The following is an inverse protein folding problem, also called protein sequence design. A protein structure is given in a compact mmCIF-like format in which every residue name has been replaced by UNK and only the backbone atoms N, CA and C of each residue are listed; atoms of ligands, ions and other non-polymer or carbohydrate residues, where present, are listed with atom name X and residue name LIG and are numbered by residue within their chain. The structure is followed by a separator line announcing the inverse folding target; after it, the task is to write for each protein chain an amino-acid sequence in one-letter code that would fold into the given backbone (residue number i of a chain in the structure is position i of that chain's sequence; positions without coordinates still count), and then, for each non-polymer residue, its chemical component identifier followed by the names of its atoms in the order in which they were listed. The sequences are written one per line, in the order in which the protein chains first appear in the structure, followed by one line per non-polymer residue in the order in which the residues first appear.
data_IF_693237836386
#
_entry.id   IF_693237836386
#
_cell.length_a   1.000
_cell.length_b   1.000
_cell.length_c   1.000
_cell.angle_alpha   90.00
_cell.angle_beta   90.00
_cell.angle_gamma   90.00
#
_symmetry.space_group_name_H-M   'P 1'
#
loop_
_entity.id
_entity.type
_entity.pdbx_description
1 polymer ?
#
# COMPACT_ATOMS: atom_id res chain seq x y z
N UNK A 1 9.46 8.53 -20.65
CA UNK A 1 9.12 7.68 -20.51
C UNK A 1 8.44 7.20 -19.78
N UNK A 2 7.82 7.05 -19.45
CA UNK A 2 7.43 6.17 -18.61
C UNK A 2 8.16 5.11 -18.54
N UNK A 3 8.49 4.53 -18.22
CA UNK A 3 9.23 3.50 -18.14
C UNK A 3 8.70 2.27 -17.82
N UNK A 4 8.71 1.28 -18.48
CA UNK A 4 7.98 -0.08 -18.46
C UNK A 4 8.34 -0.57 -16.89
N UNK A 5 10.12 0.11 -16.47
CA UNK A 5 10.36 -1.04 -15.17
C UNK A 5 9.36 -0.09 -14.03
N UNK A 6 9.34 1.30 -14.42
CA UNK A 6 8.44 2.33 -13.23
C UNK A 6 7.05 1.32 -13.21
N UNK A 7 6.50 0.74 -14.54
CA UNK A 7 4.91 0.47 -14.23
C UNK A 7 4.94 -1.18 -13.41
N UNK A 8 6.39 -1.87 -13.81
CA UNK A 8 6.28 -3.11 -13.01
C UNK A 8 6.98 -3.11 -11.89
N UNK A 9 7.45 -2.06 -11.19
CA UNK A 9 8.03 -1.83 -10.12
C UNK A 9 7.31 -0.58 -9.02
N UNK A 10 6.30 -0.35 -9.62
CA UNK A 10 5.75 0.47 -8.61
C UNK A 10 4.98 -0.18 -7.66
N UNK A 11 4.80 0.44 -6.50
CA UNK A 11 3.75 -0.14 -5.52
C UNK A 11 2.74 1.28 -5.27
N UNK A 12 1.78 0.65 -4.36
CA UNK A 12 0.82 1.86 -4.20
C UNK A 12 0.22 1.80 -2.91
N UNK A 13 0.00 2.39 -1.98
CA UNK A 13 -0.59 2.11 -0.70
C UNK A 13 -2.16 3.05 -0.33
N UNK A 14 -2.71 1.59 -0.15
CA UNK A 14 -4.25 1.95 0.23
C UNK A 14 -4.78 2.06 1.43
N UNK A 15 -5.41 3.09 1.87
CA UNK A 15 -5.97 2.97 3.19
C UNK A 15 -7.43 2.51 3.36
N UNK A 16 -7.35 1.08 4.06
CA UNK A 16 -8.83 0.77 4.23
C UNK A 16 -9.44 0.05 5.16
N UNK A 17 -10.48 0.54 5.37
CA UNK A 17 -11.18 0.21 6.48
C UNK A 17 -12.20 -1.25 6.75
N UNK A 18 -11.14 -1.72 7.67
CA UNK A 18 -11.76 -3.14 7.27
C UNK A 18 -12.46 -3.74 8.89
N UNK A 19 -13.69 -3.58 8.52
CA UNK A 19 -14.37 -3.69 9.63
C UNK A 19 -14.39 -2.47 10.19
N UNK A 20 -14.06 -1.86 11.46
CA UNK A 20 -13.94 -0.86 12.29
C UNK A 20 -12.85 -0.42 12.39
N UNK A 21 -12.03 -1.18 11.55
CA UNK A 21 -10.20 -0.34 11.72
C UNK A 21 -10.01 -0.02 10.50
N UNK A 22 -8.76 0.90 10.50
CA UNK A 22 -8.05 1.62 9.57
C UNK A 22 -7.20 0.71 9.60
N UNK A 23 -6.67 0.11 7.75
CA UNK A 23 -5.17 -0.32 7.69
C UNK A 23 -4.61 -0.08 6.21
N UNK A 24 -3.33 -0.27 6.58
CA UNK A 24 -2.74 0.36 5.49
C UNK A 24 -2.35 -1.13 4.18
N UNK A 25 -2.33 -0.92 3.26
CA UNK A 25 -1.87 -2.15 2.31
C UNK A 25 -1.02 -1.51 1.30
N UNK A 26 -0.07 -2.23 0.90
CA UNK A 26 1.21 -2.03 -0.22
C UNK A 26 0.81 -3.13 -1.14
N UNK A 27 0.60 -2.79 -2.26
CA UNK A 27 0.44 -3.88 -3.64
C UNK A 27 1.73 -3.41 -4.65
N UNK A 28 1.46 -4.05 -5.37
CA UNK A 28 1.62 -3.67 -6.83
C UNK A 28 0.80 -2.54 -7.57
N UNK A 29 1.49 -1.74 -8.16
CA UNK A 29 0.56 -0.73 -8.47
C UNK A 29 -0.58 -1.57 -9.88
N UNK A 30 0.09 -2.16 -10.46
CA UNK A 30 -0.62 -3.32 -11.53
C UNK A 30 -1.41 -4.37 -11.13
N UNK A 31 -1.29 -4.59 -9.85
CA UNK A 31 -2.88 -5.47 -9.35
C UNK A 31 -4.08 -4.14 -8.59
N UNK A 32 -5.08 -5.79 -8.49
CA UNK A 32 -6.14 -4.39 -7.08
C UNK A 32 -6.11 -5.37 -6.11
N UNK A 33 -6.58 -4.65 -5.29
CA UNK A 33 -6.65 -5.52 -3.99
C UNK A 33 -8.06 -6.22 -4.04
N UNK A 34 -7.35 -7.80 -3.28
CA UNK A 34 -8.73 -8.79 -3.60
C UNK A 34 -9.12 -8.50 -2.44
N UNK A 35 -10.42 -8.20 -2.07
CA UNK A 35 -11.02 -7.77 -1.02
C UNK A 35 -11.16 -8.87 -0.27
N UNK A 36 -11.68 -10.03 -1.21
CA UNK A 36 -12.52 -11.77 -0.13
C UNK A 36 -10.99 -11.64 0.24
N UNK A 37 -9.81 -11.74 -0.08
CA UNK A 37 -8.65 -12.65 0.63
C UNK A 37 -8.10 -11.56 2.33
N UNK A 38 -8.77 -10.17 2.34
CA UNK A 38 -8.81 -9.13 3.28
C UNK A 38 -9.88 -9.53 4.25
N UNK A 39 -11.04 -9.88 3.50
CA UNK A 39 -12.11 -10.05 4.45
C UNK A 39 -12.01 -11.39 5.17
N UNK A 40 -10.96 -12.59 4.61
CA UNK A 40 -10.89 -13.66 5.63
C UNK A 40 -9.79 -13.69 6.34
N UNK A 41 -8.37 -12.77 5.83
CA UNK A 41 -7.41 -12.65 6.84
C UNK A 41 -7.81 -11.90 8.27
N UNK A 42 -8.84 -10.70 8.20
CA UNK A 42 -9.09 -10.28 9.51
C UNK A 42 -10.58 -10.66 9.75
N UNK A 43 -10.95 -11.53 9.47
CA UNK A 43 -12.50 -12.05 10.22
C UNK A 43 -13.52 -11.14 9.69
N UNK A 44 -13.54 -10.41 9.12
CA UNK A 44 -14.38 -8.91 8.98
C UNK A 44 -15.84 -9.37 7.75
N UNK A 45 -16.62 -8.71 7.79
CA UNK A 45 -17.53 -9.31 6.47
C UNK A 45 -17.75 -7.93 5.78
N UNK A 46 -17.01 -6.74 6.12
CA UNK A 46 -17.58 -5.55 5.24
C UNK A 46 -16.12 -4.79 5.09
N UNK A 47 -15.54 -4.31 4.22
CA UNK A 47 -14.39 -3.41 4.32
C UNK A 47 -14.67 -2.70 2.90
N UNK A 48 -14.05 -1.03 2.97
CA UNK A 48 -14.55 -0.03 2.11
C UNK A 48 -12.50 0.94 2.33
N UNK A 49 -12.33 1.43 0.98
CA UNK A 49 -11.59 1.94 1.06
C UNK A 49 -11.86 3.35 1.62
N UNK A 50 -10.76 3.99 2.29
CA UNK A 50 -10.99 5.13 2.74
C UNK A 50 -10.99 6.38 1.87
N UNK A 51 -11.65 7.10 2.53
CA UNK A 51 -12.48 8.34 1.82
C UNK A 51 -11.54 9.07 1.15
N UNK A 52 -11.51 10.33 0.26
CA UNK A 52 -10.43 11.07 0.00
C UNK A 52 -10.11 12.04 1.72
N UNK A 53 -12.11 12.48 1.69
CA UNK A 53 -11.53 13.03 3.28
C UNK A 53 -11.48 12.52 4.27
N UNK A 54 -11.30 11.24 3.97
CA UNK A 54 -11.20 10.45 5.71
C UNK A 54 -9.70 10.47 5.66
N UNK A 55 -9.06 10.41 4.41
CA UNK A 55 -7.67 10.06 4.43
C UNK A 55 -6.98 11.10 4.67
N UNK A 56 -7.29 12.59 4.17
CA UNK A 56 -7.03 13.69 4.61
C UNK A 56 -6.80 14.07 6.16
N UNK A 57 -8.17 13.56 6.66
CA UNK A 57 -8.68 14.05 7.72
C UNK A 57 -7.77 13.14 8.92
N UNK A 58 -7.15 11.69 8.29
CA UNK A 58 -6.51 11.18 9.50
C UNK A 58 -5.05 11.01 9.19
N UNK A 59 -4.52 11.85 8.10
CA UNK A 59 -2.96 11.57 7.64
C UNK A 59 -2.62 12.98 6.57
N UNK A 60 -3.67 13.52 6.64
CA UNK A 60 -3.05 15.13 5.63
C UNK A 60 -2.77 14.90 4.54
N UNK A 61 -2.61 13.71 3.82
CA UNK A 61 -2.71 13.22 2.59
C UNK A 61 -3.66 13.04 1.44
N UNK A 62 -3.29 13.05 0.34
CA UNK A 62 -4.19 12.93 -0.94
C UNK A 62 -4.03 11.55 -1.52
N UNK A 63 -5.14 11.02 -2.01
CA UNK A 63 -5.11 9.73 -2.73
C UNK A 63 -3.87 9.77 -3.67
N UNK A 64 -3.08 8.98 -3.89
CA UNK A 64 -1.91 8.24 -4.66
C UNK A 64 -0.70 8.95 -4.20
N UNK A 65 -1.03 10.04 -2.87
CA UNK A 65 0.78 10.24 -2.37
C UNK A 65 0.70 9.72 -1.14
N UNK A 66 0.07 8.89 -1.03
CA UNK A 66 0.38 7.94 0.57
C UNK A 66 1.51 7.29 0.32
N UNK A 67 2.54 7.65 1.10
CA UNK A 67 3.80 6.36 1.35
C UNK A 67 3.60 5.11 1.85
N UNK A 68 4.38 3.83 1.62
CA UNK A 68 3.95 2.70 1.66
C UNK A 68 5.15 2.28 3.42
N UNK A 69 4.42 3.05 3.99
CA UNK A 69 5.25 2.87 5.19
C UNK A 69 3.96 3.60 6.55
N UNK A 70 4.33 2.29 7.15
CA UNK A 70 3.06 2.13 8.67
C UNK A 70 3.58 3.33 9.75
N UNK A 71 3.20 2.33 10.96
CA UNK A 71 3.80 3.24 11.95
C UNK A 71 5.69 3.32 12.19
N UNK A 72 6.16 4.01 12.67
CA UNK A 72 5.52 5.45 13.07
C UNK A 72 5.47 6.28 12.05
N UNK A 73 5.47 6.21 11.02
CA UNK A 73 5.35 7.41 9.76
C UNK A 73 4.01 7.58 9.46
N UNK A 74 3.18 6.57 9.54
CA UNK A 74 1.60 6.58 9.52
C UNK A 74 1.02 5.96 10.94
N UNK A 75 -0.19 6.41 11.28
CA UNK A 75 -0.82 5.78 12.53
C UNK A 75 -1.56 4.04 12.01
N UNK A 76 -1.08 3.66 11.35
CA UNK A 76 -1.72 2.47 10.84
C UNK A 76 -0.83 1.10 10.80
N UNK A 77 -1.30 -0.18 10.79
CA UNK A 77 -0.73 -0.97 10.75
C UNK A 77 -0.53 -1.37 9.45
N UNK A 78 0.42 -2.41 8.72
CA UNK A 78 0.58 -1.84 7.22
C UNK A 78 1.15 -3.85 7.18
N UNK A 79 0.17 -4.22 5.91
CA UNK A 79 0.59 -5.06 5.24
C UNK A 79 1.15 -4.84 3.81
N UNK A 80 2.37 -5.76 3.93
CA UNK A 80 2.43 -5.89 2.63
C UNK A 80 2.37 -6.76 1.42
N UNK A 81 1.70 -6.70 0.06
CA UNK A 81 1.55 -7.77 -0.60
C UNK A 81 2.88 -8.29 -1.14
N UNK A 82 2.84 -10.19 -1.57
CA UNK A 82 4.14 -10.79 -1.72
C UNK A 82 4.66 -9.98 -3.30
N UNK A 83 3.52 -9.25 -3.87
CA UNK A 83 3.61 -9.04 -5.12
C UNK A 83 4.78 -8.09 -5.20
N UNK A 84 5.14 -6.89 -4.31
CA UNK A 84 6.15 -6.34 -3.54
C UNK A 84 7.53 -6.75 -3.41
N UNK A 85 7.72 -8.30 -3.17
CA UNK A 85 8.92 -9.23 -2.64
C UNK A 85 9.30 -9.72 -4.77
N UNK A 86 8.56 -10.00 -5.46
CA UNK A 86 8.71 -10.45 -6.27
C UNK A 86 9.75 -9.46 -7.32
N UNK A 87 9.82 -8.30 -6.94
CA UNK A 87 10.47 -7.40 -7.38
C UNK A 87 11.73 -6.60 -7.13
N UNK A 88 13.11 -6.90 -7.39
CA UNK A 88 14.19 -6.33 -6.38
C UNK A 88 14.11 -4.72 -5.89
N UNK A 89 13.10 -3.95 -6.74
CA UNK A 89 13.03 -3.07 -6.30
C UNK A 89 11.56 -2.33 -6.37
N UNK A 90 11.60 -1.14 -5.42
CA UNK A 90 9.62 -1.00 -5.35
C UNK A 90 10.01 0.85 -5.55
N UNK A 91 9.02 1.40 -6.48
CA UNK A 91 9.11 2.81 -6.91
C UNK A 91 7.48 3.01 -6.18
N UNK A 92 7.20 4.33 -5.26
CA UNK A 92 6.07 4.95 -4.84
C UNK A 92 6.15 6.29 -4.80
N UNK A 93 5.47 6.84 -4.47
CA UNK A 93 4.65 8.21 -3.99
C UNK A 93 5.29 8.48 -3.15
N UNK A 94 5.77 9.36 -2.68
CA UNK A 94 6.72 9.73 -0.67
C UNK A 94 6.17 11.43 -0.37
N UNK A 95 4.43 11.24 -0.21
CA UNK A 95 4.09 11.96 0.53
C UNK A 95 3.30 13.38 -0.64
N UNK A 96 3.62 12.88 -2.02
CA UNK A 96 3.22 13.85 -2.59
C UNK A 96 2.77 13.30 -4.31
N UNK A 97 2.28 13.87 -5.23
CA UNK A 97 1.96 13.40 -6.45
C UNK A 97 2.81 13.74 -7.47
N UNK A 98 4.00 14.11 -7.19
CA UNK A 98 5.17 14.55 -7.79
C UNK A 98 6.35 14.35 -7.85
N UNK A 99 6.81 13.34 -6.22
CA UNK A 99 8.16 13.55 -6.00
C UNK A 99 7.84 11.69 -5.93
N UNK A 100 8.50 11.01 -6.53
CA UNK A 100 8.80 9.29 -6.65
C UNK A 100 10.01 9.06 -5.92
N UNK A 101 9.94 7.91 -4.95
CA UNK A 101 11.39 7.62 -4.79
C UNK A 101 11.18 5.86 -5.13
N UNK A 102 12.66 5.39 -5.31
CA UNK A 102 12.71 4.07 -5.30
C UNK A 102 13.77 3.48 -4.51
N UNK A 103 13.40 2.42 -3.99
CA UNK A 103 14.18 1.35 -3.51
C UNK A 103 14.55 0.61 -3.70
N UNK A 104 15.47 -0.33 -2.95
CA UNK A 104 15.79 -1.91 -3.04
C UNK A 104 14.53 -2.47 -2.03
N UNK A 105 13.88 -3.15 -2.26
CA UNK A 105 13.09 -4.17 -1.75
C UNK A 105 13.68 -4.76 -0.49
N UNK A 106 14.73 -5.46 0.09
CA UNK A 106 14.98 -5.64 1.07
C UNK A 106 15.06 -4.23 2.32
N UNK A 107 15.78 -3.45 1.78
CA UNK A 107 15.99 -2.23 2.51
C UNK A 107 14.41 -2.05 2.84
N UNK A 108 13.61 -2.14 1.59
CA UNK A 108 11.78 -1.11 1.82
C UNK A 108 11.23 -2.13 3.19
N UNK A 109 11.68 -3.54 3.00
CA UNK A 109 10.87 -4.17 4.06
C UNK A 109 11.29 -3.98 5.20
N UNK A 110 12.72 -3.72 5.75
CA UNK A 110 13.64 -3.36 6.54
C UNK A 110 12.86 -2.11 7.28
N UNK A 111 12.47 -1.44 6.58
CA UNK A 111 12.25 0.14 7.14
C UNK A 111 11.01 0.01 7.37
N UNK A 112 10.13 -0.49 6.72
CA UNK A 112 8.85 -0.25 6.44
C UNK A 112 7.95 -1.67 7.99
N UNK A 113 8.53 -2.55 7.96
CA UNK A 113 8.58 -3.50 9.05
C UNK A 113 7.26 -3.76 9.01
N UNK A 114 6.69 -4.32 8.06
CA UNK A 114 5.00 -4.42 7.61
C UNK A 114 4.93 -6.10 8.05
N UNK A 115 3.82 -6.48 7.63
CA UNK A 115 3.42 -7.88 7.66
C UNK A 115 3.30 -8.51 5.89
N UNK A 116 4.28 -9.07 5.44
CA UNK A 116 3.78 -9.64 4.61
C UNK A 116 3.18 -11.13 3.94
N UNK A 117 2.22 -10.70 2.98
CA UNK A 117 0.58 -11.88 2.79
C UNK A 117 0.42 -11.40 1.70
N UNK A 118 -0.89 -12.07 1.06
CA UNK A 118 -1.38 -11.79 -0.26
C UNK A 118 -2.56 -11.37 0.17
N UNK A 119 -2.94 -10.71 -1.20
CA UNK A 119 -3.73 -9.77 -1.18
C UNK A 119 -4.49 -9.07 -2.13
N UNK A 120 -2.91 -9.02 -3.33
CA UNK A 120 -3.35 -8.61 -4.77
C UNK A 120 -3.73 -9.63 -5.70
N UNK A 121 -4.70 -9.07 -6.69
CA UNK A 121 -5.05 -9.86 -7.36
C UNK A 121 -4.87 -8.80 -9.11
N UNK A 122 -4.66 -9.95 -10.01
CA UNK A 122 -4.38 -9.84 -11.14
C UNK A 122 -6.03 -8.95 -11.74
N UNK A 123 -5.79 -7.79 -12.43
CA UNK A 123 -6.39 -7.24 -13.18
C UNK A 123 -7.32 -8.36 -14.86
#
# INVERSE_FOLDING_TARGET
RARGEDVRIGGKALLVKTGEVFRLFVLSAALRLDSDAVKARFAVKKLRFASADELKALTGLVPGSVPPFGEPILPFELFIDESITRNEKIAFNAGSLTDSLVLAVPEYLRAAGGTVCRFGAGN
#
